data_IF_423537606547
#
_entry.id   IF_423537606547
#
_cell.length_a   1.000
_cell.length_b   1.000
_cell.length_c   1.000
_cell.angle_alpha   90.00
_cell.angle_beta   90.00
_cell.angle_gamma   90.00
#
_symmetry.space_group_name_H-M   'P 1'
#
loop_
_entity.id
_entity.type
_entity.pdbx_description
1 polymer ?
#
# COMPACT_ATOMS: atom_id res chain seq x y z
N UNK A 1 4.65 -24.74 19.94
CA UNK A 1 5.97 -23.66 19.07
C UNK A 1 5.33 -22.34 18.77
N UNK A 2 5.75 -21.21 18.65
CA UNK A 2 5.34 -19.90 18.25
C UNK A 2 6.37 -19.34 17.02
N UNK A 3 6.33 -18.97 16.05
CA UNK A 3 6.36 -18.82 15.05
C UNK A 3 5.68 -17.16 14.09
N UNK A 4 6.75 -16.75 13.79
CA UNK A 4 6.78 -15.32 13.08
C UNK A 4 6.70 -15.40 11.15
N UNK A 5 5.26 -15.74 10.57
CA UNK A 5 5.21 -15.17 9.21
C UNK A 5 5.39 -13.77 8.67
N UNK A 6 6.31 -13.35 7.68
CA UNK A 6 6.21 -11.86 7.19
C UNK A 6 6.96 -11.97 5.81
N UNK A 7 6.06 -11.16 5.15
CA UNK A 7 6.97 -11.16 3.61
C UNK A 7 6.84 -9.72 3.40
N UNK A 8 7.40 -9.51 2.21
CA UNK A 8 7.11 -8.13 1.34
C UNK A 8 7.53 -6.99 2.33
N UNK A 9 8.59 -7.23 2.62
CA UNK A 9 9.65 -6.18 3.25
C UNK A 9 9.82 -4.49 2.71
N UNK A 10 9.96 -4.49 1.17
CA UNK A 10 10.19 -3.83 0.67
C UNK A 10 11.70 -3.02 1.42
N UNK A 11 12.52 -3.21 1.82
CA UNK A 11 13.34 -2.67 2.81
C UNK A 11 13.88 -1.02 1.55
N UNK A 12 13.77 -0.26 1.88
CA UNK A 12 13.83 1.32 1.99
C UNK A 12 13.66 1.82 0.68
N UNK A 13 12.49 0.96 -0.40
CA UNK A 13 11.83 1.33 -1.52
C UNK A 13 11.64 2.42 -1.80
N UNK A 14 11.83 3.43 -2.77
CA UNK A 14 11.78 4.53 -2.74
C UNK A 14 10.30 5.03 -2.80
N UNK A 15 10.13 5.89 -1.66
CA UNK A 15 8.79 7.37 -1.21
C UNK A 15 9.04 8.07 -2.46
N UNK A 16 9.31 8.04 -3.40
CA UNK A 16 9.80 9.24 -4.87
C UNK A 16 8.77 9.90 -4.88
N UNK A 17 8.91 11.60 -4.23
CA UNK A 17 8.03 12.24 -4.99
C UNK A 17 7.20 12.93 -3.39
N UNK A 18 7.15 12.05 -2.42
CA UNK A 18 6.61 11.85 -1.08
C UNK A 18 7.68 12.73 -0.12
N UNK A 19 9.03 13.35 -0.14
CA UNK A 19 9.86 13.50 0.58
C UNK A 19 9.82 15.16 0.70
N UNK A 20 9.23 15.73 -0.91
CA UNK A 20 9.06 17.12 -1.01
C UNK A 20 7.75 17.66 -0.89
N UNK A 21 6.85 16.81 -0.85
CA UNK A 21 5.44 17.25 -0.70
C UNK A 21 5.04 16.82 1.10
N UNK A 22 5.92 15.98 2.07
CA UNK A 22 5.72 15.45 3.00
C UNK A 22 6.63 15.98 4.03
N UNK A 23 7.23 17.44 3.86
CA UNK A 23 8.09 18.23 5.22
C UNK A 23 8.67 18.12 5.91
N UNK A 24 8.63 18.06 7.10
CA UNK A 24 9.28 17.66 8.40
C UNK A 24 8.60 16.56 8.61
N UNK A 25 7.55 16.07 8.03
CA UNK A 25 7.10 14.64 7.98
C UNK A 25 8.11 13.43 7.06
N UNK A 26 8.34 14.19 6.23
CA UNK A 26 9.72 13.58 5.17
C UNK A 26 9.97 12.41 5.99
N UNK A 27 11.29 12.56 7.06
CA UNK A 27 12.15 11.94 7.85
C UNK A 27 11.42 10.88 8.63
N UNK A 28 10.16 10.46 8.52
CA UNK A 28 9.44 9.60 9.47
C UNK A 28 8.55 9.07 8.26
N UNK A 29 9.15 9.00 6.72
CA UNK A 29 8.21 8.34 6.17
C UNK A 29 9.61 7.96 5.76
N UNK A 30 10.71 8.14 6.14
CA UNK A 30 12.21 7.62 4.92
C UNK A 30 12.63 6.90 6.50
N UNK A 31 12.85 5.27 5.86
CA UNK A 31 13.74 4.30 6.68
C UNK A 31 12.04 3.79 7.44
N UNK A 32 10.92 3.95 7.23
CA UNK A 32 9.64 3.43 7.60
C UNK A 32 9.64 1.80 7.85
N UNK A 33 10.00 1.66 6.31
CA UNK A 33 10.78 0.07 6.53
C UNK A 33 11.38 -0.37 7.10
N UNK A 34 12.29 -0.06 7.25
CA UNK A 34 13.57 -0.30 8.01
C UNK A 34 12.58 -0.23 9.78
N UNK A 35 12.76 0.77 10.11
CA UNK A 35 11.69 0.91 11.40
C UNK A 35 10.53 -0.45 11.71
N UNK A 36 10.20 -0.77 11.25
CA UNK A 36 8.80 -1.63 10.87
C UNK A 36 9.51 -3.11 10.85
N UNK A 37 10.58 -3.60 10.22
CA UNK A 37 11.49 -4.60 10.46
C UNK A 37 12.13 -4.31 12.07
N UNK A 38 12.75 -3.62 12.13
CA UNK A 38 13.35 -3.37 13.38
C UNK A 38 12.38 -3.75 14.82
N UNK A 39 10.96 -3.22 14.75
CA UNK A 39 9.90 -3.70 15.48
C UNK A 39 9.27 -4.95 15.18
N UNK A 40 9.61 -5.54 14.08
CA UNK A 40 9.22 -7.04 14.16
C UNK A 40 10.42 -8.09 14.87
N UNK A 41 11.23 -7.64 14.53
CA UNK A 41 12.88 -8.55 15.45
C UNK A 41 12.68 -7.95 17.17
N UNK A 42 12.36 -6.71 17.26
CA UNK A 42 12.07 -6.75 18.68
C UNK A 42 10.89 -7.12 18.98
N UNK A 43 9.80 -7.71 18.63
CA UNK A 43 8.32 -8.02 19.04
C UNK A 43 9.14 -9.99 18.87
N UNK A 44 9.99 -10.94 18.03
CA UNK A 44 10.21 -11.84 17.87
C UNK A 44 11.46 -11.92 19.22
N UNK A 45 12.08 -11.04 19.18
CA UNK A 45 13.21 -11.58 21.23
C UNK A 45 12.11 -11.55 21.98
N UNK A 46 11.54 -10.09 21.86
CA UNK A 46 11.05 -9.68 23.38
C UNK A 46 9.86 -11.22 23.59
N UNK A 47 9.14 -11.78 22.74
CA UNK A 47 8.03 -12.60 22.80
C UNK A 47 8.61 -14.16 22.71
N UNK A 48 9.48 -14.09 22.52
CA UNK A 48 10.70 -15.26 22.06
C UNK A 48 10.51 -16.51 21.16
N UNK A 49 10.19 -16.22 19.94
CA UNK A 49 9.59 -17.02 19.29
C UNK A 49 10.21 -17.94 18.57
N UNK A 50 10.16 -19.05 18.52
CA UNK A 50 11.09 -20.34 18.24
C UNK A 50 11.32 -19.99 16.65
N UNK A 51 10.61 -19.14 15.77
CA UNK A 51 11.57 -19.35 14.26
C UNK A 51 10.78 -18.40 13.58
N UNK A 52 11.55 -17.44 12.81
CA UNK A 52 10.77 -16.32 11.69
C UNK A 52 11.19 -16.90 10.28
N UNK A 53 9.81 -17.05 9.68
CA UNK A 53 9.80 -17.05 8.61
C UNK A 53 9.45 -15.58 7.43
N UNK A 54 10.28 -16.06 6.16
CA UNK A 54 10.82 -14.57 5.22
C UNK A 54 9.84 -15.07 4.13
N UNK A 55 8.43 -14.59 3.50
CA UNK A 55 8.11 -15.36 2.40
C UNK A 55 8.68 -14.51 0.91
N UNK A 56 9.87 -13.98 0.95
CA UNK A 56 10.20 -13.22 -0.11
C UNK A 56 9.89 -11.71 0.00
N UNK A 57 10.31 -10.76 -0.96
CA UNK A 57 10.44 -9.06 -1.14
C UNK A 57 11.28 -9.01 -0.11
N UNK A 58 12.00 -8.98 0.32
CA UNK A 58 13.27 -8.37 1.51
C UNK A 58 13.49 -7.16 0.87
N UNK A 59 13.72 -7.38 -0.21
CA UNK A 59 14.43 -5.88 -1.24
C UNK A 59 13.73 -5.41 -1.56
N UNK A 60 13.70 -4.20 -2.52
CA UNK A 60 12.87 -3.55 -4.04
C UNK A 60 13.87 -3.30 -5.01
N UNK A 61 14.21 -3.95 -5.73
CA UNK A 61 15.07 -3.57 -7.20
C UNK A 61 16.83 -3.65 -6.75
N UNK A 62 17.22 -3.06 -7.54
CA UNK A 62 18.23 -2.27 -8.23
C UNK A 62 18.78 -0.91 -7.07
N UNK A 63 19.19 -1.64 -5.87
CA UNK A 63 19.93 -0.65 -4.84
C UNK A 63 21.25 -0.34 -5.56
N UNK A 64 21.61 1.04 -5.73
CA UNK A 64 23.59 0.94 -6.02
C UNK A 64 24.39 0.75 -4.87
N UNK A 65 23.76 0.85 -3.66
CA UNK A 65 24.82 0.49 -2.39
C UNK A 65 24.20 -0.07 -1.48
N UNK A 66 25.44 -0.45 -0.62
CA UNK A 66 25.06 -2.08 -0.03
C UNK A 66 24.56 -1.67 1.50
N UNK A 67 24.10 -0.42 1.69
CA UNK A 67 23.34 -0.12 2.82
C UNK A 67 22.37 -0.49 3.69
N UNK A 68 21.49 -0.68 2.10
CA UNK A 68 20.06 -1.54 3.16
C UNK A 68 20.41 -3.09 3.70
N UNK A 69 21.86 -3.79 2.96
CA UNK A 69 21.89 -5.16 3.08
C UNK A 69 23.04 -5.06 3.90
N UNK A 70 23.47 -4.15 4.59
CA UNK A 70 24.33 -4.34 5.76
C UNK A 70 22.96 -3.95 6.68
N UNK A 71 22.11 -3.27 6.88
CA UNK A 71 21.10 -3.16 8.17
C UNK A 71 20.58 -4.32 7.95
N UNK A 72 19.71 -5.25 7.07
CA UNK A 72 19.30 -6.26 6.75
C UNK A 72 19.86 -6.93 7.74
N UNK A 73 21.52 -7.93 7.59
CA UNK A 73 22.07 -8.31 8.23
C UNK A 73 22.43 -7.82 9.61
N UNK A 74 22.65 -6.79 10.18
CA UNK A 74 22.84 -6.31 11.31
C UNK A 74 21.45 -6.46 12.24
N UNK A 75 20.40 -6.47 11.63
CA UNK A 75 18.86 -6.63 12.10
C UNK A 75 18.82 -7.95 12.32
N UNK A 76 19.21 -8.69 11.06
CA UNK A 76 19.02 -10.41 11.71
C UNK A 76 20.15 -10.47 12.64
N UNK A 77 21.06 -10.32 12.96
CA UNK A 77 22.04 -10.33 13.84
C UNK A 77 21.68 -10.58 15.48
N UNK A 78 20.57 -9.89 15.71
CA UNK A 78 20.04 -9.97 16.54
C UNK A 78 19.09 -10.81 16.99
N UNK A 79 18.33 -11.62 15.63
CA UNK A 79 17.63 -12.69 15.75
C UNK A 79 18.98 -14.05 16.08
N UNK A 80 19.76 -13.89 16.04
CA UNK A 80 20.96 -14.76 16.01
C UNK A 80 21.36 -14.93 17.40
N UNK A 81 21.78 -13.62 17.61
CA UNK A 81 22.15 -13.27 19.32
C UNK A 81 21.26 -14.09 20.20
N UNK A 82 19.94 -13.82 19.66
CA UNK A 82 18.55 -14.47 20.80
C UNK A 82 18.35 -16.14 20.23
N UNK A 83 19.28 -16.80 19.59
CA UNK A 83 19.32 -18.28 19.00
C UNK A 83 17.57 -18.24 18.08
N UNK A 84 17.35 -17.48 17.70
CA UNK A 84 15.97 -17.85 16.66
C UNK A 84 16.19 -17.70 15.29
N UNK A 85 15.96 -19.27 14.76
CA UNK A 85 16.82 -19.35 13.75
C UNK A 85 15.32 -18.57 12.44
N UNK A 86 15.69 -18.28 11.07
CA UNK A 86 15.60 -17.47 10.07
C UNK A 86 15.20 -18.54 9.10
N UNK A 87 14.30 -18.90 8.25
CA UNK A 87 13.71 -19.48 7.23
C UNK A 87 14.00 -18.48 6.37
N UNK A 88 14.42 -18.45 5.24
CA UNK A 88 13.52 -17.07 3.67
C UNK A 88 13.75 -17.67 2.59
N UNK A 89 12.88 -17.38 1.64
CA UNK A 89 13.09 -17.18 -0.02
C UNK A 89 13.27 -15.80 -0.37
N UNK A 90 13.62 -16.39 -1.55
CA UNK A 90 13.69 -14.84 -2.37
C UNK A 90 12.59 -14.69 -3.11
N UNK A 91 11.70 -13.31 -3.09
CA UNK A 91 11.14 -13.05 -4.19
C UNK A 91 11.14 -12.43 -5.60
N UNK A 92 9.89 -11.64 -6.39
CA UNK A 92 10.39 -11.18 -7.34
C UNK A 92 11.59 -10.00 -7.66
N UNK A 93 11.39 -9.43 -6.58
CA UNK A 93 12.19 -8.30 -6.47
C UNK A 93 13.23 -8.46 -6.00
N UNK A 94 13.78 -9.54 -5.14
CA UNK A 94 14.99 -9.96 -4.60
C UNK A 94 15.72 -10.68 -5.85
N UNK A 95 15.07 -11.05 -6.56
CA UNK A 95 15.92 -11.94 -8.03
C UNK A 95 16.34 -10.68 -8.63
N UNK A 96 15.69 -10.08 -8.86
CA UNK A 96 16.25 -8.68 -9.56
C UNK A 96 17.70 -8.05 -8.70
N UNK A 97 17.41 -7.81 -7.92
CA UNK A 97 18.40 -7.54 -6.83
C UNK A 97 19.65 -7.76 -6.84
N UNK A 98 20.74 -7.05 -6.69
CA UNK A 98 22.13 -7.53 -6.97
C UNK A 98 22.69 -7.54 -5.57
N UNK A 99 22.37 -6.59 -4.30
CA UNK A 99 22.33 -6.66 -2.89
C UNK A 99 23.03 -8.49 -2.83
N UNK A 100 21.88 -9.08 -2.53
CA UNK A 100 21.71 -10.58 -1.86
C UNK A 100 22.37 -11.67 -2.63
N UNK A 101 23.09 -11.30 -3.75
CA UNK A 101 24.17 -11.89 -4.54
C UNK A 101 25.56 -12.01 -3.79
N UNK A 102 25.33 -10.75 -2.65
CA UNK A 102 27.07 -10.30 -2.07
C UNK A 102 27.57 -10.26 -1.07
N UNK A 103 25.96 -10.43 0.07
CA UNK A 103 26.72 -10.47 1.24
C UNK A 103 25.92 -12.13 1.75
N UNK A 104 26.81 -12.09 2.77
CA UNK A 104 26.61 -13.61 4.13
C UNK A 104 25.88 -13.21 5.11
N UNK A 105 24.43 -14.21 4.84
CA UNK A 105 23.95 -14.25 6.09
C UNK A 105 24.46 -14.62 7.60
N UNK A 106 23.99 -14.04 8.63
CA UNK A 106 24.26 -14.78 9.57
C UNK A 106 24.12 -16.44 9.80
N UNK A 107 24.66 -16.99 10.71
CA UNK A 107 24.72 -18.59 10.93
C UNK A 107 23.55 -19.17 11.01
N UNK A 108 22.13 -18.35 11.73
CA UNK A 108 20.63 -18.70 12.23
C UNK A 108 19.99 -18.90 10.64
N UNK A 109 20.36 -17.91 10.06
CA UNK A 109 19.50 -17.75 8.44
C UNK A 109 19.81 -18.85 7.72
N UNK A 110 18.53 -19.23 6.55
CA UNK A 110 18.56 -20.10 5.95
C UNK A 110 17.90 -19.78 4.51
N UNK A 111 18.63 -19.29 3.57
CA UNK A 111 18.19 -18.88 2.36
C UNK A 111 17.93 -20.00 1.53
N UNK A 112 16.44 -20.57 0.91
CA UNK A 112 16.64 -21.85 0.17
C UNK A 112 16.88 -21.31 -1.24
N UNK A 113 17.44 -22.22 -1.70
CA UNK A 113 17.89 -22.84 -3.38
C UNK A 113 16.74 -21.91 -4.43
N UNK A 114 16.74 -21.51 -5.49
CA UNK A 114 16.59 -20.75 -6.30
C UNK A 114 16.21 -21.48 -7.70
N UNK A 115 17.34 -23.06 -7.61
CA UNK A 115 17.10 -24.14 -8.05
C UNK A 115 15.90 -25.09 -8.14
N UNK A 116 16.15 -25.46 -6.78
CA UNK A 116 15.12 -26.57 -6.16
C UNK A 116 14.52 -26.71 -5.44
N UNK A 117 13.34 -26.76 -5.15
CA UNK A 117 12.67 -26.70 -3.60
C UNK A 117 14.05 -27.50 -2.25
N UNK A 118 13.72 -27.03 -1.49
CA UNK A 118 14.05 -27.70 -0.31
C UNK A 118 13.46 -27.97 0.75
N UNK A 119 14.37 -28.80 1.97
CA UNK A 119 13.50 -29.02 3.36
C UNK A 119 14.66 -28.68 4.13
N UNK A 120 14.37 -27.77 4.91
CA UNK A 120 14.82 -27.86 6.28
C UNK A 120 14.11 -28.35 7.80
N UNK A 121 14.46 -28.92 8.63
CA UNK A 121 14.00 -29.52 9.56
C UNK A 121 14.64 -29.41 10.72
N UNK A 122 13.74 -29.02 11.70
CA UNK A 122 14.30 -28.53 13.23
C UNK A 122 13.14 -29.57 14.31
N UNK A 123 14.12 -31.08 14.48
CA UNK A 123 13.97 -31.94 14.91
C UNK A 123 13.06 -31.32 16.59
N UNK A 124 13.86 -30.68 17.40
CA UNK A 124 13.43 -30.10 18.61
C UNK A 124 12.43 -29.24 18.74
N UNK A 125 12.22 -28.58 17.66
CA UNK A 125 10.68 -27.62 17.33
C UNK A 125 9.39 -28.93 16.66
N UNK A 126 10.07 -29.94 16.28
CA UNK A 126 9.00 -31.04 15.66
C UNK A 126 8.50 -29.91 14.51
N UNK A 127 9.17 -29.02 13.59
CA UNK A 127 9.09 -29.12 12.43
C UNK A 127 9.83 -28.91 11.22
N UNK A 128 9.10 -29.20 9.67
CA UNK A 128 9.66 -29.27 9.08
C UNK A 128 9.16 -27.69 7.59
N UNK A 129 10.18 -26.98 7.12
CA UNK A 129 10.13 -26.05 6.37
C UNK A 129 10.29 -26.09 5.02
N UNK A 130 9.51 -25.88 4.13
CA UNK A 130 9.89 -26.12 2.81
C UNK A 130 9.74 -24.84 2.15
N UNK A 131 10.96 -24.62 0.81
CA UNK A 131 10.71 -23.67 0.21
C UNK A 131 11.55 -23.28 -1.13
N UNK A 132 11.72 -22.54 -2.12
CA UNK A 132 12.10 -21.89 -3.08
C UNK A 132 11.99 -21.04 -3.08
N UNK A 133 13.43 -19.96 -3.54
CA UNK A 133 13.13 -18.62 -3.80
C UNK A 133 12.84 -19.02 -5.64
N UNK A 134 12.94 -17.47 -5.66
CA UNK A 134 12.94 -17.17 -7.36
C UNK A 134 14.52 -17.06 -8.15
N UNK A 135 14.46 -17.59 -9.01
CA UNK A 135 15.89 -17.53 -10.10
C UNK A 135 15.73 -16.14 -10.78
N UNK A 136 14.67 -15.96 -11.01
CA UNK A 136 14.49 -14.76 -12.15
C UNK A 136 13.07 -13.62 -11.52
N UNK A 137 13.10 -12.56 -11.85
CA UNK A 137 12.17 -11.88 -11.88
C UNK A 137 10.58 -12.32 -11.70
N UNK A 138 10.31 -13.07 -12.93
CA UNK A 138 9.32 -13.51 -13.73
C UNK A 138 9.24 -15.23 -13.75
N UNK A 139 8.26 -16.04 -13.01
CA UNK A 139 8.30 -17.31 -12.81
C UNK A 139 7.18 -17.95 -13.31
N UNK A 140 6.65 -18.14 -14.62
CA UNK A 140 5.62 -18.32 -15.40
C UNK A 140 5.27 -19.73 -14.64
N UNK A 141 6.15 -20.73 -14.29
CA UNK A 141 5.76 -21.79 -14.24
C UNK A 141 5.28 -22.25 -12.35
N UNK A 142 4.24 -22.93 -12.38
CA UNK A 142 3.66 -23.52 -10.73
C UNK A 142 4.71 -24.37 -10.06
N UNK A 143 5.33 -23.13 -9.31
CA UNK A 143 6.83 -23.84 -8.09
C UNK A 143 5.91 -24.88 -7.24
N UNK A 144 4.76 -24.52 -6.45
CA UNK A 144 4.21 -25.52 -6.05
C UNK A 144 4.21 -26.99 -5.96
N UNK A 145 3.98 -27.14 -7.58
CA UNK A 145 3.93 -28.66 -8.00
C UNK A 145 4.73 -29.36 -7.70
N UNK A 146 6.28 -28.31 -7.39
CA UNK A 146 8.04 -29.24 -7.24
C UNK A 146 8.15 -29.32 -5.99
N UNK A 147 7.14 -28.86 -4.93
CA UNK A 147 7.50 -29.30 -3.06
C UNK A 147 7.60 -30.25 -2.71
N UNK A 148 8.66 -31.09 -2.12
CA UNK A 148 8.53 -32.33 -1.75
C UNK A 148 7.40 -32.63 -0.46
N UNK A 149 7.28 -33.91 -0.32
CA UNK A 149 6.30 -34.51 0.67
C UNK A 149 6.17 -34.43 1.80
N UNK A 150 5.17 -34.50 2.55
CA UNK A 150 5.40 -33.61 4.50
C UNK A 150 6.19 -34.48 4.72
N UNK A 151 7.56 -34.15 5.83
CA UNK A 151 8.00 -34.71 6.44
C UNK A 151 7.31 -35.94 7.88
N UNK A 152 6.98 -37.01 7.61
CA UNK A 152 6.33 -37.45 8.79
C UNK A 152 6.12 -37.09 10.24
N UNK A 153 5.38 -37.05 11.47
CA UNK A 153 5.33 -36.66 12.66
C UNK A 153 6.01 -34.80 12.31
N UNK A 154 6.60 -34.10 11.80
CA UNK A 154 6.77 -32.94 12.08
C UNK A 154 5.55 -32.10 11.54
N UNK A 155 5.26 -30.73 11.80
CA UNK A 155 4.63 -29.76 11.84
C UNK A 155 5.36 -29.27 10.08
N UNK A 156 4.38 -29.09 9.06
CA UNK A 156 5.00 -28.76 8.01
C UNK A 156 4.49 -27.48 7.21
N UNK A 157 5.60 -26.82 7.25
CA UNK A 157 5.44 -25.46 6.74
C UNK A 157 5.74 -25.49 5.48
N UNK A 158 4.88 -24.69 4.35
CA UNK A 158 5.38 -24.48 3.09
C UNK A 158 5.45 -23.06 2.63
N UNK A 159 6.84 -22.65 2.24
CA UNK A 159 6.92 -20.93 2.26
C UNK A 159 7.33 -20.35 0.75
N UNK A 160 6.27 -20.03 -0.01
CA UNK A 160 6.03 -19.56 -1.10
C UNK A 160 5.45 -18.25 -1.52
N UNK A 161 6.64 -17.60 -2.36
CA UNK A 161 6.29 -16.23 -3.24
C UNK A 161 4.75 -16.62 -3.89
N UNK A 162 4.04 -15.84 -4.51
CA UNK A 162 3.22 -16.48 -5.30
C UNK A 162 1.96 -15.38 -5.80
N UNK A 163 1.91 -15.05 -6.99
CA UNK A 163 0.63 -14.58 -7.40
C UNK A 163 -0.42 -15.55 -7.36
N UNK A 164 -0.89 -16.48 -6.29
CA UNK A 164 -1.78 -17.47 -6.41
C UNK A 164 -3.33 -16.44 -7.00
N UNK A 165 -3.98 -17.58 -7.76
CA UNK A 165 -5.38 -17.19 -7.61
C UNK A 165 -5.42 -16.71 -8.85
N UNK A 166 -4.36 -15.87 -9.49
CA UNK A 166 -4.29 -14.80 -10.66
C UNK A 166 -5.02 -14.05 -10.82
N UNK A 167 -4.81 -12.69 -10.11
CA UNK A 167 -5.53 -11.46 -9.56
C UNK A 167 -5.24 -10.49 -11.70
N UNK A 168 -6.40 -9.76 -11.76
CA UNK A 168 -6.23 -9.03 -13.31
C UNK A 168 -4.88 -7.86 -12.48
N UNK A 169 -4.13 -7.81 -13.45
CA UNK A 169 -3.29 -6.73 -13.37
C UNK A 169 -2.00 -6.95 -12.88
N UNK A 170 -1.67 -8.88 -12.15
CA UNK A 170 -0.28 -8.83 -11.70
C UNK A 170 0.27 -9.67 -12.68
N UNK A 171 1.68 -9.80 -13.01
CA UNK A 171 2.34 -10.53 -13.86
C UNK A 171 2.58 -12.04 -13.25
N UNK A 172 2.91 -13.14 -14.39
CA UNK A 172 3.20 -14.36 -13.78
C UNK A 172 4.08 -14.95 -13.27
N UNK A 173 3.50 -14.26 -11.27
CA UNK A 173 5.02 -14.88 -10.61
C UNK A 173 4.41 -16.44 -10.00
N UNK A 174 5.05 -17.49 -10.48
CA UNK A 174 4.94 -18.74 -9.86
C UNK A 174 3.34 -18.43 -9.64
N UNK A 175 2.62 -18.86 -10.10
CA UNK A 175 1.18 -18.82 -10.13
C UNK A 175 0.79 -20.45 -9.49
N UNK A 176 -0.22 -20.45 -8.59
CA UNK A 176 -0.41 -21.87 -8.38
C UNK A 176 -1.97 -21.46 -8.27
N UNK A 177 -2.88 -22.75 -7.91
CA UNK A 177 -4.39 -22.38 -7.48
C UNK A 177 -4.34 -23.13 -6.07
N UNK A 178 -5.15 -22.75 -5.38
CA UNK A 178 -5.36 -23.07 -4.05
C UNK A 178 -5.14 -24.65 -3.73
N UNK A 179 -5.96 -25.36 -4.47
CA UNK A 179 -5.74 -26.93 -4.90
C UNK A 179 -4.93 -27.34 -5.16
N UNK A 180 -3.37 -26.82 -5.56
CA UNK A 180 -2.48 -27.20 -5.68
C UNK A 180 -1.52 -27.07 -4.12
N UNK A 181 -1.83 -26.16 -3.14
CA UNK A 181 -1.00 -26.09 -2.23
C UNK A 181 -1.71 -27.22 -0.92
N UNK A 182 -2.94 -27.01 -0.89
CA UNK A 182 -3.89 -28.07 0.28
C UNK A 182 -3.79 -29.29 -0.46
N UNK A 183 -3.25 -29.83 -1.77
CA UNK A 183 -2.81 -31.14 -2.36
C UNK A 183 -1.39 -31.62 -1.96
N UNK A 184 -0.48 -30.63 -0.97
CA UNK A 184 0.44 -31.34 -0.56
C UNK A 184 0.52 -31.69 0.42
N UNK A 185 -0.54 -31.20 1.31
CA UNK A 185 -0.51 -32.04 2.70
C UNK A 185 0.05 -31.49 4.06
N UNK A 186 0.45 -30.55 3.80
CA UNK A 186 1.66 -29.55 4.80
C UNK A 186 0.10 -28.43 5.46
N UNK A 187 0.76 -28.47 6.81
CA UNK A 187 -0.26 -27.96 7.84
C UNK A 187 -0.58 -26.18 7.64
N UNK A 188 0.38 -25.81 7.29
CA UNK A 188 0.60 -24.30 7.04
C UNK A 188 1.20 -23.53 5.64
N UNK A 189 1.03 -22.81 4.99
CA UNK A 189 1.31 -22.37 3.83
C UNK A 189 1.79 -20.79 4.42
N UNK A 190 2.88 -20.14 4.30
CA UNK A 190 3.80 -18.70 4.33
C UNK A 190 3.45 -18.18 3.33
N UNK A 191 2.73 -17.50 2.34
CA UNK A 191 3.02 -17.17 1.24
C UNK A 191 3.34 -15.85 1.85
N UNK A 192 3.92 -14.98 0.38
CA UNK A 192 4.36 -13.63 0.08
C UNK A 192 3.86 -12.95 -1.30
N UNK A 193 3.99 -11.99 -1.70
CA UNK A 193 3.77 -11.53 -2.95
C UNK A 193 2.51 -10.09 -2.57
N UNK A 194 1.71 -10.44 -1.98
CA UNK A 194 0.58 -9.77 -1.27
C UNK A 194 0.24 -8.99 -0.46
N UNK A 195 0.80 -7.76 -0.91
CA UNK A 195 0.35 -6.62 0.44
C UNK A 195 -0.23 -6.44 1.39
N UNK A 196 -1.69 -7.34 1.09
CA UNK A 196 -2.66 -6.89 1.68
C UNK A 196 -3.08 -8.42 2.39
N UNK A 197 -3.19 -8.05 3.93
CA UNK A 197 -3.83 -9.39 4.47
C UNK A 197 -4.32 -10.52 4.02
N UNK A 198 -4.18 -11.59 3.96
CA UNK A 198 -5.50 -12.06 3.14
C UNK A 198 -5.40 -13.57 3.77
N UNK A 199 -6.35 -14.70 4.46
CA UNK A 199 -6.45 -15.81 4.47
C UNK A 199 -7.26 -16.76 3.80
N UNK A 200 -6.46 -17.37 3.12
CA UNK A 200 -6.94 -18.18 1.16
C UNK A 200 -7.83 -19.40 1.84
N UNK A 201 -7.15 -20.14 2.70
CA UNK A 201 -8.34 -21.54 3.89
C UNK A 201 -7.02 -21.44 5.45
N UNK A 202 -8.54 -22.01 6.34
CA UNK A 202 -8.24 -22.22 7.54
C UNK A 202 -8.00 -23.52 7.86
N UNK A 203 -7.85 -24.51 7.13
CA UNK A 203 -7.55 -25.99 6.84
C UNK A 203 -7.81 -26.75 5.71
N UNK A 204 -6.03 -26.76 5.58
CA UNK A 204 -4.65 -26.65 6.11
C UNK A 204 -4.43 -24.46 6.28
N UNK A 205 -4.22 -23.67 7.16
CA UNK A 205 -4.00 -22.57 7.25
C UNK A 205 -3.00 -22.06 5.71
N UNK A 206 -3.94 -20.79 4.77
CA UNK A 206 -2.94 -20.42 3.62
C UNK A 206 -3.09 -19.19 3.38
N UNK A 207 -1.69 -18.44 3.96
CA UNK A 207 -2.14 -17.32 4.50
C UNK A 207 -0.89 -16.35 3.46
N UNK A 208 -1.30 -14.86 2.96
CA UNK A 208 -0.70 -13.83 2.77
C UNK A 208 -0.24 -12.91 4.34
N UNK A 209 0.60 -12.04 4.64
CA UNK A 209 1.11 -11.71 5.76
C UNK A 209 0.19 -9.87 5.45
N UNK A 210 0.84 -9.90 4.36
CA UNK A 210 0.80 -8.50 3.92
C UNK A 210 2.46 -8.13 3.81
N UNK A 211 2.62 -6.66 3.48
CA UNK A 211 3.59 -5.93 4.15
C UNK A 211 3.85 -5.45 5.52
N UNK A 212 5.02 -5.46 5.55
CA UNK A 212 5.25 -4.72 7.21
C UNK A 212 4.94 -3.33 7.20
N UNK A 213 4.97 -3.02 5.95
CA UNK A 213 4.84 -0.95 6.32
C UNK A 213 4.14 -0.84 4.90
N UNK A 214 3.00 0.24 4.68
CA UNK A 214 2.50 0.26 3.83
C UNK A 214 3.60 1.28 2.94
N UNK A 215 3.71 1.66 1.43
CA UNK A 215 4.67 2.59 0.95
C UNK A 215 4.02 3.39 0.05
N UNK A 216 2.40 3.62 0.24
CA UNK A 216 1.64 5.05 -0.40
C UNK A 216 0.39 4.16 -0.32
N UNK A 217 -0.65 5.45 -0.76
CA UNK A 217 -2.01 5.64 0.08
C UNK A 217 -2.59 4.65 -0.44
N UNK A 218 -2.65 3.43 -1.47
CA UNK A 218 -3.18 2.04 -1.93
C UNK A 218 -3.06 1.19 -1.24
N UNK A 219 -1.81 1.36 -0.78
CA UNK A 219 -1.80 0.12 0.66
C UNK A 219 -2.12 0.53 2.25
N UNK A 220 -3.94 1.11 2.31
CA UNK A 220 -4.12 1.27 3.40
C UNK A 220 -4.18 0.42 4.78
N UNK A 221 -4.57 0.97 5.92
CA UNK A 221 -4.90 0.19 7.26
C UNK A 221 -3.15 -0.31 8.06
N UNK A 222 -3.54 -1.13 8.69
CA UNK A 222 -2.50 -1.36 9.44
C UNK A 222 -1.75 -2.63 9.19
N UNK A 223 -0.25 -2.73 8.70
CA UNK A 223 0.13 -3.68 8.04
C UNK A 223 1.21 -3.85 9.32
N UNK A 224 1.87 -5.35 9.09
CA UNK A 224 2.50 -6.01 9.65
C UNK A 224 2.95 -7.54 9.70
N UNK A 225 2.70 -8.53 10.41
CA UNK A 225 3.03 -10.10 10.13
C UNK A 225 2.30 -10.89 11.26
N UNK A 226 2.17 -11.97 10.13
CA UNK A 226 1.59 -13.10 11.27
C UNK A 226 2.18 -13.79 12.17
N UNK A 227 1.51 -13.79 13.38
CA UNK A 227 2.54 -14.35 14.66
C UNK A 227 1.25 -15.59 14.71
N UNK A 228 1.76 -16.98 14.67
CA UNK A 228 1.31 -18.27 14.60
C UNK A 228 1.86 -19.52 16.04
N UNK A 229 0.87 -19.72 16.20
CA UNK A 229 0.94 -20.64 17.56
C UNK A 229 0.25 -22.01 17.30
N UNK A 230 1.73 -22.96 17.23
CA UNK A 230 1.01 -24.35 17.46
C UNK A 230 1.12 -25.10 18.70
N UNK A 231 0.18 -25.80 18.64
CA UNK A 231 -0.10 -26.68 20.13
C UNK A 231 -0.73 -27.68 19.65
N UNK A 232 0.56 -29.26 20.06
CA UNK A 232 -0.14 -30.30 19.69
C UNK A 232 0.12 -31.20 18.27
N UNK A 233 0.81 -30.21 17.66
CA UNK A 233 1.07 -30.49 16.39
C UNK A 233 0.07 -29.54 15.20
N UNK A 234 -1.05 -28.96 15.84
CA UNK A 234 -1.69 -28.13 14.78
C UNK A 234 -1.89 -27.12 15.55
N UNK A 235 -2.27 -25.69 14.08
CA UNK A 235 -2.46 -24.15 14.81
C UNK A 235 -3.43 -24.09 15.39
N UNK A 236 -3.32 -23.55 16.99
CA UNK A 236 -4.08 -22.75 17.71
C UNK A 236 -5.08 -21.86 17.61
N UNK A 237 -3.86 -20.68 17.03
CA UNK A 237 -3.74 -19.47 17.14
C UNK A 237 -3.20 -18.81 15.72
N UNK A 238 -3.63 -17.62 14.97
CA UNK A 238 -3.15 -16.75 14.07
C UNK A 238 -3.44 -15.20 13.94
N UNK A 239 -2.62 -14.61 14.45
CA UNK A 239 -2.81 -13.22 15.02
C UNK A 239 -2.33 -12.53 14.23
N UNK A 240 -2.37 -11.24 13.28
CA UNK A 240 -1.95 -10.27 12.75
C UNK A 240 -1.30 -9.31 13.99
N UNK A 241 -0.17 -9.19 13.93
CA UNK A 241 0.77 -7.83 14.55
C UNK A 241 1.46 -6.60 13.64
N UNK A 242 0.78 -5.77 14.45
CA UNK A 242 0.53 -4.45 13.36
C UNK A 242 1.92 -3.52 13.78
N UNK A 243 2.80 -3.66 12.96
CA UNK A 243 4.32 -3.30 12.87
C UNK A 243 4.75 -1.73 12.50
N UNK A 244 3.65 -1.35 11.52
CA UNK A 244 4.09 0.15 10.67
C UNK A 244 4.34 1.03 11.47
N UNK A 245 5.03 1.81 10.62
CA UNK A 245 5.37 2.94 11.65
C UNK A 245 4.31 4.67 11.08
N UNK A 246 4.25 4.28 9.93
CA UNK A 246 2.99 5.46 8.89
C UNK A 246 2.34 4.67 8.68
N UNK A 247 0.77 4.84 9.12
CA UNK A 247 -0.38 4.33 8.82
C UNK A 247 -0.94 4.99 7.28
N UNK A 248 -1.32 4.31 5.99
CA UNK A 248 -1.82 4.77 5.25
C UNK A 248 -3.50 5.02 5.14
N UNK A 249 -4.08 5.55 5.04
CA UNK A 249 -5.57 5.66 5.26
C UNK A 249 -6.04 6.74 3.62
N UNK A 250 -7.50 6.00 3.30
CA UNK A 250 -8.26 6.42 2.82
C UNK A 250 -9.33 7.07 3.32
N UNK A 251 -9.56 8.13 4.01
CA UNK A 251 -11.33 8.74 4.24
C UNK A 251 -12.11 9.70 3.02
N UNK A 252 -13.21 8.64 2.93
CA UNK A 252 -14.19 9.02 2.26
C UNK A 252 -15.61 9.78 3.05
N UNK A 253 -15.70 10.92 2.93
CA UNK A 253 -16.40 11.89 3.43
C UNK A 253 -17.62 12.45 3.17
N UNK A 254 -18.92 12.20 3.21
CA UNK A 254 -19.98 12.23 2.59
C UNK A 254 -19.99 14.38 3.29
N UNK A 255 -20.12 15.20 1.95
CA UNK A 255 -20.14 16.37 2.33
C UNK A 255 -21.83 16.95 2.20
N UNK A 256 -22.38 15.89 1.43
CA UNK A 256 -23.64 16.87 1.04
C UNK A 256 -24.80 17.48 1.57
N UNK A 257 -24.32 17.30 2.99
CA UNK A 257 -25.19 18.39 3.98
C UNK A 257 -24.41 19.64 4.40
N UNK A 258 -23.45 20.01 3.84
CA UNK A 258 -22.52 20.99 3.58
C UNK A 258 -22.70 22.08 2.55
N UNK A 259 -23.27 22.99 2.96
CA UNK A 259 -23.66 24.19 2.18
C UNK A 259 -22.34 25.37 1.90
N UNK A 260 -20.96 25.47 2.66
CA UNK A 260 -19.90 26.82 2.59
C UNK A 260 -18.47 25.23 3.26
N UNK A 261 -17.81 25.86 3.21
CA UNK A 261 -16.62 25.29 3.59
C UNK A 261 -16.81 25.23 5.13
N UNK A 262 -17.06 26.24 5.84
CA UNK A 262 -16.91 25.96 7.00
C UNK A 262 -18.29 25.37 7.72
N UNK A 263 -18.90 24.80 7.07
CA UNK A 263 -19.92 23.36 7.27
C UNK A 263 -19.36 22.31 6.94
N UNK A 264 -18.11 22.41 6.08
CA UNK A 264 -17.11 20.92 5.72
C UNK A 264 -16.67 20.68 6.75
N UNK A 265 -15.64 21.85 7.50
CA UNK A 265 -14.79 21.41 8.51
C UNK A 265 -15.32 20.80 9.53
N UNK A 266 -16.45 20.80 10.14
CA UNK A 266 -16.82 19.64 11.44
C UNK A 266 -16.57 18.68 10.95
N UNK A 267 -17.69 17.99 9.77
CA UNK A 267 -17.29 16.75 8.66
C UNK A 267 -16.03 16.13 8.94
N UNK A 268 -15.44 17.28 8.07
CA UNK A 268 -13.45 16.58 8.44
C UNK A 268 -12.99 16.69 9.60
N UNK A 269 -13.14 16.90 10.38
CA UNK A 269 -12.79 17.08 11.72
C UNK A 269 -13.03 15.83 12.42
N UNK A 270 -15.04 15.26 12.15
CA UNK A 270 -14.78 13.85 12.93
C UNK A 270 -13.97 12.83 12.01
N UNK A 271 -14.07 12.85 10.92
CA UNK A 271 -13.84 12.37 10.42
C UNK A 271 -11.98 12.00 10.43
N UNK A 272 -10.97 12.92 10.47
CA UNK A 272 -9.52 12.84 10.89
C UNK A 272 -9.56 12.54 12.33
N UNK A 273 -10.50 12.79 13.16
CA UNK A 273 -10.58 11.97 14.84
C UNK A 273 -10.66 10.83 14.77
N UNK A 274 -11.28 10.56 13.79
CA UNK A 274 -11.69 8.82 14.18
C UNK A 274 -11.07 8.39 13.34
N UNK A 275 -9.96 8.79 12.68
CA UNK A 275 -8.83 8.22 11.52
C UNK A 275 -7.18 8.07 12.46
N UNK A 276 -7.27 9.30 13.41
CA UNK A 276 -6.22 9.23 14.82
C UNK A 276 -6.53 8.27 15.69
N UNK A 277 -7.79 8.10 16.35
CA UNK A 277 -8.48 7.08 17.18
C UNK A 277 -7.85 5.59 16.72
N UNK A 278 -8.02 5.38 14.85
CA UNK A 278 -7.49 4.38 14.63
C UNK A 278 -6.34 3.71 14.53
N UNK A 279 -5.41 4.88 14.10
CA UNK A 279 -4.15 4.36 13.82
C UNK A 279 -3.17 4.62 15.23
N UNK A 280 -4.08 3.74 16.42
CA UNK A 280 -3.30 3.61 17.59
C UNK A 280 -1.93 3.98 17.37
N UNK A 281 -1.90 5.45 17.67
CA UNK A 281 -0.64 6.53 18.12
C UNK A 281 0.13 6.52 17.10
N UNK A 282 0.10 5.75 16.11
CA UNK A 282 1.07 5.89 14.42
C UNK A 282 0.79 6.74 14.25
N UNK A 283 1.89 7.26 12.98
CA UNK A 283 1.68 8.92 12.21
C UNK A 283 0.85 8.24 10.63
N UNK A 284 -0.20 9.23 10.92
CA UNK A 284 -1.12 9.05 9.57
C UNK A 284 -0.99 9.45 8.28
N UNK A 285 -0.87 9.12 7.36
CA UNK A 285 -0.55 9.92 5.55
C UNK A 285 -2.00 9.72 4.89
N UNK A 286 -2.60 10.55 5.10
CA UNK A 286 -4.04 10.50 4.73
C UNK A 286 -4.80 11.35 3.47
N UNK A 287 -5.17 10.57 2.86
CA UNK A 287 -6.01 11.14 1.31
C UNK A 287 -7.58 11.20 1.74
N UNK A 288 -7.43 12.81 2.00
CA UNK A 288 -8.90 12.96 1.93
C UNK A 288 -9.84 12.85 0.71
N UNK A 289 -10.97 12.24 0.37
CA UNK A 289 -11.96 12.05 -0.27
C UNK A 289 -13.68 12.81 0.27
N UNK A 290 -13.52 13.84 -0.49
CA UNK A 290 -15.10 14.62 -0.77
C UNK A 290 -15.71 14.21 -1.33
N UNK A 291 -17.34 13.43 -0.78
CA UNK A 291 -18.15 12.95 -2.16
C UNK A 291 -19.31 13.78 -1.88
N UNK A 292 -20.46 13.48 -2.54
CA UNK A 292 -21.86 13.92 -2.40
C UNK A 292 -22.33 15.08 -3.02
N UNK A 293 -23.75 14.88 -3.24
CA UNK A 293 -24.69 16.69 -3.84
C UNK A 293 -24.17 17.61 -3.25
N UNK A 294 -23.34 18.57 -2.98
CA UNK A 294 -23.39 19.43 -1.94
C UNK A 294 -23.54 21.11 -3.02
N UNK A 295 -23.99 21.73 -2.29
CA UNK A 295 -23.90 23.32 -2.36
C UNK A 295 -22.55 23.81 -2.48
N UNK A 296 -22.12 23.36 -1.54
CA UNK A 296 -20.06 23.44 -1.51
C UNK A 296 -19.50 23.44 -2.37
N UNK A 297 -19.60 22.43 -3.51
CA UNK A 297 -18.87 22.35 -4.66
C UNK A 297 -18.35 23.38 -5.08
N UNK A 298 -18.42 24.43 -5.60
CA UNK A 298 -18.22 25.08 -6.19
C UNK A 298 -16.96 26.12 -5.35
N UNK A 299 -17.23 26.02 -4.07
CA UNK A 299 -15.71 26.51 -3.05
C UNK A 299 -14.91 25.28 -3.13
N UNK A 300 -15.41 24.21 -2.66
CA UNK A 300 -14.57 23.19 -2.31
C UNK A 300 -13.65 22.76 -3.99
N UNK A 301 -14.18 22.80 -5.00
CA UNK A 301 -13.25 22.42 -6.36
C UNK A 301 -12.79 23.38 -7.13
N UNK A 302 -13.11 24.95 -6.48
CA UNK A 302 -12.79 26.11 -6.68
C UNK A 302 -11.26 26.74 -6.49
N UNK A 303 -11.32 26.35 -4.88
CA UNK A 303 -10.18 26.69 -3.90
C UNK A 303 -9.21 25.68 -3.70
N UNK A 304 -8.77 24.82 -4.61
CA UNK A 304 -7.93 23.74 -3.81
C UNK A 304 -7.13 24.20 -2.96
N UNK A 305 -6.13 25.03 -3.07
CA UNK A 305 -4.97 25.51 -2.37
C UNK A 305 -5.77 26.09 -0.17
N UNK A 306 -6.69 26.86 -1.00
CA UNK A 306 -7.51 27.07 0.35
C UNK A 306 -7.84 25.39 1.23
N UNK A 307 -8.48 24.76 0.30
CA UNK A 307 -9.00 24.06 1.00
C UNK A 307 -8.41 22.60 1.27
N UNK A 308 -6.66 22.61 0.80
CA UNK A 308 -5.96 21.89 1.60
C UNK A 308 -5.46 22.74 2.51
N UNK A 309 -5.25 24.03 2.97
CA UNK A 309 -4.69 24.53 4.08
C UNK A 309 -6.02 24.35 5.28
N UNK A 310 -7.05 24.34 4.56
CA UNK A 310 -8.10 24.31 5.73
C UNK A 310 -8.07 22.54 6.20
N UNK A 311 -7.93 21.70 5.41
CA UNK A 311 -8.00 20.27 5.84
C UNK A 311 -6.31 20.06 6.24
N UNK A 312 -5.40 20.53 6.45
CA UNK A 312 -3.61 20.69 6.80
C UNK A 312 -3.88 21.35 8.57
N UNK A 313 -4.85 22.35 8.35
CA UNK A 313 -5.02 23.07 9.76
C UNK A 313 -5.91 22.41 10.41
N UNK A 314 -7.31 21.42 10.11
CA UNK A 314 -7.83 20.44 11.17
C UNK A 314 -6.69 19.62 11.32
N UNK A 315 -6.07 19.09 10.49
CA UNK A 315 -5.03 17.88 10.96
C UNK A 315 -4.26 17.89 12.15
N UNK A 316 -3.83 19.38 12.12
CA UNK A 316 -3.10 19.76 13.06
C UNK A 316 -3.58 19.87 14.66
N UNK A 317 -5.20 19.87 14.29
CA UNK A 317 -5.77 20.17 15.54
C UNK A 317 -6.41 18.64 16.28
N UNK A 318 -6.50 17.33 15.38
CA UNK A 318 -6.69 16.49 15.68
C UNK A 318 -5.85 15.79 16.74
N UNK A 319 -5.31 16.08 17.24
CA UNK A 319 -4.42 15.57 18.75
C UNK A 319 -3.35 13.94 18.54
N UNK A 320 -3.02 14.17 16.87
CA UNK A 320 -1.99 13.17 16.32
C UNK A 320 -0.94 13.33 15.74
N UNK A 321 -0.35 12.43 15.29
CA UNK A 321 0.62 13.16 13.78
C UNK A 321 0.16 12.57 12.61
N UNK A 322 -0.51 13.90 11.90
CA UNK A 322 -1.25 13.33 11.20
C UNK A 322 -1.10 14.31 9.31
N UNK A 323 -0.38 13.89 8.22
CA UNK A 323 -0.10 14.77 7.31
C UNK A 323 -1.52 14.37 6.11
N UNK A 324 -1.66 15.18 5.73
CA UNK A 324 -2.89 15.31 4.64
C UNK A 324 -1.82 15.06 3.23
N UNK A 325 -2.12 13.81 2.64
CA UNK A 325 -1.25 13.36 1.66
C UNK A 325 -2.24 13.88 0.26
N UNK A 326 -3.08 14.14 0.02
CA UNK A 326 -4.07 14.76 -0.79
C UNK A 326 -5.51 15.31 -0.07
N UNK A 327 -6.17 16.38 -0.72
CA UNK A 327 -7.51 16.05 -0.61
C UNK A 327 -8.04 15.94 -2.25
N UNK A 328 -9.34 15.36 -2.16
CA UNK A 328 -9.93 14.85 -3.73
C UNK A 328 -11.27 15.19 -3.40
N UNK A 329 -11.64 16.34 -4.63
CA UNK A 329 -12.83 16.52 -4.67
C UNK A 329 -13.74 15.88 -5.43
N UNK A 330 -14.58 14.63 -5.35
CA UNK A 330 -15.58 14.32 -5.98
C UNK A 330 -17.05 14.60 -5.41
N UNK A 331 -17.27 15.57 -5.25
CA UNK A 331 -18.83 16.50 -4.87
C UNK A 331 -18.95 16.52 -6.36
N UNK A 332 -20.56 16.85 -6.18
CA UNK A 332 -21.54 17.82 -7.36
C UNK A 332 -22.10 18.47 -6.41
N UNK A 333 -22.60 19.61 -8.27
CA UNK A 333 -23.85 20.62 -7.58
C UNK A 333 -25.12 19.76 -7.66
N UNK A 334 -25.87 20.15 -6.45
CA UNK A 334 -27.31 19.50 -6.52
C UNK A 334 -27.77 19.89 -7.73
N UNK A 335 -28.97 19.19 -8.41
CA UNK A 335 -29.48 19.48 -9.21
C UNK A 335 -30.27 20.90 -9.35
N UNK A 336 -31.09 21.08 -7.71
CA UNK A 336 -32.05 22.50 -7.29
C UNK A 336 -30.57 23.60 -7.50
N UNK A 337 -29.73 23.53 -7.27
CA UNK A 337 -28.13 24.82 -7.67
C UNK A 337 -27.92 25.42 -8.92
N UNK A 338 -28.36 24.80 -9.95
CA UNK A 338 -27.88 24.92 -11.39
C UNK A 338 -28.15 26.23 -11.59
N UNK A 339 -28.88 26.91 -11.02
CA UNK A 339 -29.48 28.34 -11.43
C UNK A 339 -28.10 29.51 -11.73
N UNK A 340 -28.44 29.92 -13.13
CA UNK A 340 -27.10 30.82 -13.51
C UNK A 340 -27.46 32.24 -12.96
N UNK A 341 -26.81 32.41 -12.04
CA UNK A 341 -26.43 34.04 -11.79
C UNK A 341 -26.18 34.60 -13.01
N UNK A 342 -27.10 36.22 -13.30
CA UNK A 342 -27.43 36.22 -14.55
C UNK A 342 -26.33 37.16 -15.46
N UNK A 343 -25.11 37.34 -14.63
CA UNK A 343 -23.60 37.70 -14.95
C UNK A 343 -22.79 36.95 -15.51
N UNK A 344 -23.19 35.56 -15.45
CA UNK A 344 -22.18 34.30 -15.80
C UNK A 344 -22.90 33.36 -17.27
N UNK A 345 -24.20 33.87 -17.24
CA UNK A 345 -24.71 32.58 -18.54
C UNK A 345 -23.78 32.44 -19.69
N UNK A 346 -23.15 33.63 -20.34
CA UNK A 346 -22.63 33.29 -22.12
C UNK A 346 -20.88 32.29 -21.60
N UNK A 347 -20.83 32.40 -19.99
CA UNK A 347 -19.33 31.66 -19.76
C UNK A 347 -19.99 30.19 -19.59
N UNK A 348 -21.18 30.06 -18.73
CA UNK A 348 -21.76 28.43 -18.40
C UNK A 348 -22.27 28.14 -19.53
N UNK A 349 -23.02 28.81 -20.15
CA UNK A 349 -22.98 28.13 -21.84
C UNK A 349 -22.23 27.81 -22.78
N UNK A 350 -21.00 28.21 -22.87
CA UNK A 350 -19.82 28.12 -23.74
C UNK A 350 -19.72 26.57 -22.78
N UNK A 351 -19.16 26.88 -21.64
CA UNK A 351 -18.81 25.25 -20.76
C UNK A 351 -19.91 24.60 -20.79
N UNK A 352 -20.93 24.65 -20.80
CA UNK A 352 -21.51 23.17 -21.22
C UNK A 352 -21.51 23.37 -22.93
N UNK A 353 -21.81 23.92 -24.01
CA UNK A 353 -21.32 23.41 -25.14
C UNK A 353 -20.36 22.64 -25.63
N UNK A 354 -19.29 22.94 -24.63
CA UNK A 354 -18.12 22.25 -24.93
C UNK A 354 -18.52 20.82 -24.30
N UNK A 355 -18.38 20.87 -23.10
CA UNK A 355 -19.13 19.78 -22.60
C UNK A 355 -20.35 18.50 -23.37
N UNK A 356 -21.23 19.01 -24.08
CA UNK A 356 -21.88 18.43 -25.15
C UNK A 356 -22.07 18.09 -26.26
N UNK A 357 -21.16 18.85 -26.46
CA UNK A 357 -20.68 18.56 -28.24
C UNK A 357 -19.51 18.13 -28.64
N UNK A 358 -19.65 17.08 -28.86
CA UNK A 358 -18.11 15.95 -29.13
C UNK A 358 -16.82 16.29 -29.47
N UNK A 359 -17.37 17.44 -30.73
CA UNK A 359 -16.14 18.29 -31.55
C UNK A 359 -15.29 19.16 -30.68
N UNK A 360 -15.96 19.76 -29.84
CA UNK A 360 -15.38 21.17 -29.10
C UNK A 360 -14.50 20.40 -27.75
N UNK A 361 -15.00 19.54 -27.19
CA UNK A 361 -14.79 18.39 -26.61
C UNK A 361 -13.37 17.61 -26.70
N UNK A 362 -13.34 17.35 -27.85
CA UNK A 362 -11.75 17.09 -28.84
C UNK A 362 -10.81 17.79 -29.13
N UNK A 363 -11.63 19.05 -29.39
CA UNK A 363 -10.42 20.25 -29.67
C UNK A 363 -9.74 20.26 -28.12
N UNK A 364 -10.15 20.07 -27.16
CA UNK A 364 -9.98 20.53 -25.64
C UNK A 364 -8.71 19.11 -25.32
N UNK A 365 -9.40 17.84 -25.91
CA UNK A 365 -8.80 16.67 -25.54
C UNK A 365 -7.46 17.24 -26.19
N UNK A 366 -7.62 17.08 -27.40
CA UNK A 366 -6.09 17.25 -27.94
C UNK A 366 -5.08 18.42 -27.52
N UNK A 367 -5.45 19.60 -27.29
CA UNK A 367 -4.88 20.40 -26.09
C UNK A 367 -3.99 20.34 -25.52
N UNK A 368 -5.44 19.10 -24.78
CA UNK A 368 -4.51 18.69 -23.16
C UNK A 368 -3.27 17.69 -23.38
N UNK A 369 -3.75 16.74 -24.75
CA UNK A 369 -2.79 15.54 -24.39
C UNK A 369 -1.26 16.10 -25.32
N UNK A 370 -1.32 17.08 -26.12
CA UNK A 370 -0.15 17.97 -26.73
C UNK A 370 0.76 18.41 -25.39
N UNK A 371 0.02 19.38 -24.49
CA UNK A 371 0.06 19.88 -23.17
C UNK A 371 1.17 18.69 -22.28
N UNK A 372 0.05 17.62 -21.96
CA UNK A 372 0.73 16.70 -21.56
C UNK A 372 1.95 15.56 -21.86
N UNK A 373 1.98 15.98 -23.29
CA UNK A 373 3.43 15.31 -24.00
C UNK A 373 4.83 15.44 -23.73
N UNK A 374 4.15 16.68 -22.94
CA UNK A 374 5.66 18.05 -23.02
C UNK A 374 6.16 17.41 -21.29
N UNK A 375 5.60 16.52 -20.53
CA UNK A 375 5.58 16.28 -19.46
C UNK A 375 7.10 15.48 -19.09
N UNK A 376 7.53 15.32 -18.48
CA UNK A 376 9.14 14.09 -17.63
C UNK A 376 7.88 12.94 -18.18
N UNK A 377 8.90 11.47 -18.29
CA UNK A 377 8.46 10.67 -18.31
C UNK A 377 7.61 10.01 -17.22
N UNK A 378 6.93 9.52 -16.88
CA UNK A 378 5.89 9.34 -15.22
C UNK A 378 5.48 10.28 -14.33
N UNK A 379 5.76 11.34 -15.70
CA UNK A 379 4.78 12.70 -14.52
C UNK A 379 3.47 12.35 -14.80
N UNK A 380 2.83 11.95 -16.18
CA UNK A 380 1.52 11.59 -16.58
C UNK A 380 0.37 10.62 -15.93
N UNK A 381 1.36 9.23 -15.05
CA UNK A 381 0.73 8.19 -14.29
C UNK A 381 1.04 9.07 -12.93
N UNK A 382 1.87 9.37 -12.40
CA UNK A 382 1.81 10.31 -11.50
C UNK A 382 0.60 10.90 -11.05
N UNK A 383 -0.05 12.20 -11.86
CA UNK A 383 -0.84 12.67 -11.98
C UNK A 383 -1.96 12.14 -11.81
N UNK A 384 -2.20 10.76 -12.62
CA UNK A 384 -3.56 9.84 -13.17
C UNK A 384 -4.58 10.30 -14.36
N UNK A 385 -3.62 11.26 -15.22
CA UNK A 385 -3.59 11.31 -16.92
C UNK A 385 -2.85 10.33 -18.17
N UNK A 386 -2.95 9.41 -17.23
CA UNK A 386 -2.38 8.30 -18.49
C UNK A 386 -3.27 8.12 -20.03
N UNK A 387 -4.52 7.89 -19.46
CA UNK A 387 -5.63 8.17 -20.91
C UNK A 387 -6.81 9.16 -20.46
N UNK A 388 -7.14 9.60 -21.52
CA UNK A 388 -8.06 10.94 -21.38
C UNK A 388 -9.52 10.59 -21.85
N UNK A 389 -9.84 9.37 -21.35
CA UNK A 389 -11.03 8.28 -21.75
C UNK A 389 -12.14 9.83 -21.20
N UNK A 390 -13.57 9.06 -21.86
CA UNK A 390 -14.92 10.10 -22.06
C UNK A 390 -14.93 10.75 -20.36
N UNK A 391 -14.95 9.62 -19.78
CA UNK A 391 -15.51 9.94 -18.05
C UNK A 391 -14.73 10.66 -17.17
N UNK A 392 -13.00 10.21 -17.88
CA UNK A 392 -11.44 11.46 -17.10
C UNK A 392 -12.39 12.91 -17.69
N UNK A 393 -12.48 12.98 -19.48
CA UNK A 393 -12.65 14.05 -19.59
C UNK A 393 -14.07 15.02 -18.74
N UNK A 394 -14.80 14.48 -18.52
CA UNK A 394 -16.23 14.95 -18.18
C UNK A 394 -15.72 15.41 -17.23
N UNK A 395 -14.85 14.80 -15.77
CA UNK A 395 -14.49 15.04 -14.56
C UNK A 395 -13.44 16.34 -14.82
N UNK A 396 -12.56 16.62 -15.73
CA UNK A 396 -11.53 17.37 -15.44
C UNK A 396 -12.64 18.94 -16.20
N UNK A 397 -13.30 18.61 -17.07
CA UNK A 397 -14.41 19.52 -17.33
C UNK A 397 -15.22 20.32 -16.44
N UNK A 398 -15.41 19.33 -15.42
CA UNK A 398 -16.77 19.69 -14.41
C UNK A 398 -15.38 20.34 -13.12
N UNK A 399 -14.47 20.26 -12.79
CA UNK A 399 -13.69 20.71 -12.36
C UNK A 399 -13.29 22.23 -12.50
N UNK A 400 -12.83 22.44 -13.61
CA UNK A 400 -12.42 23.42 -14.43
C UNK A 400 -13.94 24.42 -14.64
N UNK A 401 -15.32 24.17 -14.51
CA UNK A 401 -16.26 24.87 -14.59
C UNK A 401 -16.68 25.43 -13.13
N UNK A 402 -15.89 24.41 -11.91
CA UNK A 402 -15.94 24.94 -10.60
C UNK A 402 -14.90 25.88 -10.20
N UNK A 403 -13.58 25.89 -10.66
CA UNK A 403 -12.81 26.49 -10.98
C UNK A 403 -13.49 28.15 -11.33
N UNK A 404 -13.94 28.14 -12.40
CA UNK A 404 -13.82 29.40 -13.57
C UNK A 404 -14.93 30.24 -12.58
N UNK A 405 -16.02 29.00 -12.23
CA UNK A 405 -16.98 30.11 -11.31
C UNK A 405 -16.93 30.81 -10.21
N UNK A 406 -16.09 29.73 -9.07
CA UNK A 406 -15.14 30.27 -7.81
C UNK A 406 -14.55 31.59 -8.14
N UNK A 407 -13.50 31.71 -9.12
CA UNK A 407 -12.67 33.38 -9.55
C UNK A 407 -13.77 34.51 -9.49
N UNK A 408 -14.91 34.14 -10.74
CA UNK A 408 -15.67 35.26 -10.76
C UNK A 408 -16.50 35.79 -10.16
N UNK A 409 -16.80 34.90 -9.13
CA UNK A 409 -17.78 34.40 -7.88
C UNK A 409 -17.34 35.67 -6.41
N UNK A 410 -16.02 34.99 -6.78
CA UNK A 410 -14.71 35.71 -5.58
C UNK A 410 -13.87 37.13 -5.79
N UNK A 411 -14.21 37.67 -6.67
CA UNK A 411 -14.01 39.05 -7.26
C UNK A 411 -14.70 40.16 -6.32
N UNK A 412 -13.97 41.13 -5.31
CA UNK A 412 -14.94 42.27 -4.80
C UNK A 412 -14.95 42.70 -6.52
N UNK A 413 -16.05 43.13 -6.49
CA UNK A 413 -16.09 44.87 -8.04
C UNK A 413 -15.55 45.86 -6.98
N UNK A 414 -14.50 46.11 -7.02
CA UNK A 414 -13.81 47.14 -6.24
C UNK A 414 -14.44 48.14 -7.31
N UNK A 415 -15.02 49.21 -6.42
CA UNK A 415 -15.98 50.29 -6.58
C UNK A 415 -14.71 51.25 -7.50
#
# INVERSE_FOLDING_TARGET
>A
MRFIHAADLHLDSPLSGLRERAGEQAEKLIGATRRAFEKLVDFAVDERVDLVVIAGDVFDGDWPDHGTGLFFVKTLARLNAAGIPVAMIRGNHDAASVISRRLSWPGNVREFSSRTPETWTFPDLNVAIHGQSFADRAIPQNLAAGYPEPVPGLFNIGLLHTSAMGRPGHDTYAPCELRDLVAKGYDYWALGHVHTREVLCEAPHVIFPGNLQGRHVNEPGAKGFTLVTVEGGRVSQVEPIPVDVVRWARVTIDVSSASTLNDTCPLIGRALKAAVDEADGRMLAIRLVLTGASPAHRVLAGDPERLEAECSSLALQAQGDVWIERVEVETVLPEAAHAPSEGFNDLVQLLHEVRTDPDECAVIRDALEQGLGKLPAGARSKSGLDDLAPEQMARILADAEALLLHHLTSEPVQP
#
